data_IF_021827015091
#
_entry.id   IF_021827015091
#
_cell.length_a   1.000
_cell.length_b   1.000
_cell.length_c   1.000
_cell.angle_alpha   90.00
_cell.angle_beta   90.00
_cell.angle_gamma   90.00
#
_symmetry.space_group_name_H-M   'P 1'
#
loop_
_entity.id
_entity.type
_entity.pdbx_description
1 polymer ?
#
# COMPACT_ATOMS: atom_id res chain seq x y z
N UNK A 1 8.95 34.50 -1.61
CA UNK A 1 8.22 34.09 -2.91
C UNK A 1 8.11 33.12 -3.04
N UNK A 2 6.83 32.70 -3.24
CA UNK A 2 5.83 31.38 -3.71
C UNK A 2 6.94 31.00 -4.89
N UNK A 3 7.69 29.51 -4.37
CA UNK A 3 7.83 28.54 -5.94
C UNK A 3 7.02 28.32 -6.39
N UNK A 4 6.94 27.83 -7.56
CA UNK A 4 5.97 27.11 -8.26
C UNK A 4 6.75 25.70 -8.75
N UNK A 5 5.66 24.88 -8.86
CA UNK A 5 6.20 23.80 -9.87
C UNK A 5 7.06 23.96 -10.92
N UNK A 6 8.13 23.95 -11.57
CA UNK A 6 8.83 24.35 -12.85
C UNK A 6 8.03 22.74 -13.27
N UNK A 7 7.86 23.41 -15.08
CA UNK A 7 7.55 21.94 -16.27
C UNK A 7 8.59 20.94 -16.29
N UNK A 8 9.57 21.42 -15.86
CA UNK A 8 11.13 20.50 -16.14
C UNK A 8 11.57 19.75 -14.85
N UNK A 9 10.78 19.96 -14.08
CA UNK A 9 10.57 19.14 -12.86
C UNK A 9 10.03 17.79 -12.46
N UNK A 10 11.01 16.43 -13.21
CA UNK A 10 10.04 15.62 -13.03
C UNK A 10 10.11 14.76 -11.59
N UNK A 11 10.48 15.28 -10.66
CA UNK A 11 10.63 14.83 -9.62
C UNK A 11 9.29 15.43 -8.86
N UNK A 12 9.05 16.47 -8.79
CA UNK A 12 8.10 17.21 -8.31
C UNK A 12 6.83 17.08 -9.03
N UNK A 13 6.59 17.24 -10.70
CA UNK A 13 5.87 16.67 -11.43
C UNK A 13 5.70 14.91 -11.41
N UNK A 14 6.21 14.19 -10.84
CA UNK A 14 5.30 13.13 -9.87
C UNK A 14 4.94 12.61 -8.84
N UNK A 15 4.82 13.47 -7.98
CA UNK A 15 4.89 14.12 -6.84
C UNK A 15 3.30 14.40 -7.08
N UNK A 16 3.11 15.24 -7.99
CA UNK A 16 1.61 16.27 -8.02
C UNK A 16 1.06 14.97 -8.94
N UNK A 17 1.41 14.29 -9.81
CA UNK A 17 0.95 13.14 -10.64
C UNK A 17 0.35 12.64 -9.77
N UNK A 18 0.94 11.65 -8.73
CA UNK A 18 0.53 11.02 -7.86
C UNK A 18 -0.76 11.10 -7.34
N UNK A 19 -0.42 11.85 -6.48
CA UNK A 19 -1.48 13.35 -5.77
C UNK A 19 -2.77 12.95 -6.16
N UNK A 20 -2.78 14.18 -7.63
CA UNK A 20 -4.26 13.75 -8.24
C UNK A 20 -4.38 12.61 -8.76
N UNK A 21 -3.40 11.17 -9.19
CA UNK A 21 -4.13 9.95 -9.45
C UNK A 21 -4.65 8.94 -8.01
N UNK A 22 -4.53 9.22 -6.98
CA UNK A 22 -4.92 9.09 -5.59
C UNK A 22 -5.87 9.31 -5.06
N UNK A 23 -6.62 10.90 -5.53
CA UNK A 23 -7.36 11.43 -5.08
C UNK A 23 -8.08 11.21 -5.88
N UNK A 24 -8.24 11.02 -7.37
CA UNK A 24 -9.17 10.47 -8.09
C UNK A 24 -9.60 8.92 -8.12
N UNK A 25 -8.61 7.84 -7.55
CA UNK A 25 -8.34 6.54 -7.36
C UNK A 25 -9.80 6.64 -5.84
N UNK A 26 -9.30 7.55 -5.03
CA UNK A 26 -10.05 7.47 -3.72
C UNK A 26 -11.92 8.32 -3.63
N UNK A 27 -12.10 8.99 -4.71
CA UNK A 27 -12.85 9.40 -5.65
C UNK A 27 -13.88 8.49 -6.04
N UNK A 28 -12.98 7.47 -6.95
CA UNK A 28 -13.50 6.49 -7.53
C UNK A 28 -14.37 5.18 -6.74
N UNK A 29 -13.13 4.48 -6.01
CA UNK A 29 -13.37 4.07 -4.87
C UNK A 29 -15.06 4.32 -4.02
N UNK A 30 -14.85 5.87 -3.34
CA UNK A 30 -16.32 6.01 -3.11
C UNK A 30 -17.37 5.31 -3.96
N UNK A 31 -16.99 6.49 -4.94
CA UNK A 31 -18.60 6.35 -5.90
C UNK A 31 -19.19 4.63 -6.14
N UNK A 32 -17.86 3.81 -6.56
CA UNK A 32 -17.82 2.46 -6.80
C UNK A 32 -18.62 1.58 -6.01
N UNK A 33 -18.35 2.13 -4.54
CA UNK A 33 -18.92 1.29 -3.54
C UNK A 33 -20.79 1.17 -3.42
N UNK A 34 -21.13 1.94 -4.04
CA UNK A 34 -22.80 1.60 -4.32
C UNK A 34 -22.92 0.83 -5.66
N UNK A 35 -21.98 0.44 -6.32
CA UNK A 35 -22.14 -0.59 -7.23
C UNK A 35 -21.98 -2.00 -7.36
N UNK A 36 -21.49 -2.25 -5.75
CA UNK A 36 -20.82 -3.32 -5.05
C UNK A 36 -22.19 -4.09 -4.25
N UNK A 37 -21.73 -5.29 -3.84
CA UNK A 37 -22.78 -5.71 -2.98
C UNK A 37 -22.43 -5.47 -1.37
N UNK A 38 -23.54 -5.37 -0.59
CA UNK A 38 -22.88 -4.59 0.72
C UNK A 38 -21.99 -4.87 1.68
N UNK A 39 -21.52 -6.80 1.48
CA UNK A 39 -20.56 -7.37 2.00
C UNK A 39 -19.15 -6.67 1.56
N UNK A 40 -18.83 -5.97 0.38
CA UNK A 40 -17.66 -5.74 -0.08
C UNK A 40 -17.40 -4.15 0.05
N UNK A 41 -18.82 -3.76 1.05
CA UNK A 41 -18.34 -1.96 1.44
C UNK A 41 -17.98 -1.68 2.34
N UNK A 42 -16.94 -2.10 3.28
CA UNK A 42 -15.92 -1.90 4.18
C UNK A 42 -14.70 -2.17 2.97
N UNK A 43 -14.41 -3.44 2.63
CA UNK A 43 -13.32 -3.28 1.39
C UNK A 43 -12.75 -2.33 0.41
N UNK A 44 -14.47 -1.92 0.00
CA UNK A 44 -13.93 -0.63 -0.64
C UNK A 44 -13.84 1.03 0.13
N UNK A 45 -14.83 0.79 1.08
CA UNK A 45 -14.23 2.29 1.87
C UNK A 45 -12.79 1.96 2.12
N UNK A 46 -11.84 0.94 2.33
CA UNK A 46 -10.80 0.84 2.95
C UNK A 46 -9.92 0.99 1.89
N UNK A 47 -9.77 0.46 0.89
CA UNK A 47 -8.84 1.01 -0.61
C UNK A 47 -9.42 2.60 -0.68
N UNK A 48 -10.25 2.91 -0.62
CA UNK A 48 -10.63 4.43 -0.94
C UNK A 48 -10.42 5.18 0.38
N UNK A 49 -10.05 4.94 1.42
CA UNK A 49 -9.33 5.98 2.87
C UNK A 49 -8.01 5.89 2.21
N UNK A 50 -6.98 4.15 2.13
CA UNK A 50 -5.78 4.52 1.69
C UNK A 50 -5.40 5.07 0.06
N UNK A 51 -6.28 5.72 -0.55
CA UNK A 51 -5.96 6.39 -1.30
C UNK A 51 -5.92 7.68 -1.12
N UNK A 52 -7.08 8.28 -0.51
CA UNK A 52 -7.36 9.67 0.17
C UNK A 52 -5.94 9.95 1.03
N UNK A 53 -5.28 9.11 1.75
CA UNK A 53 -4.30 9.56 2.66
C UNK A 53 -3.22 9.61 1.76
N UNK A 54 -2.67 8.70 0.99
CA UNK A 54 -1.42 9.26 0.35
C UNK A 54 -2.05 10.29 -0.74
N UNK A 55 -3.14 10.82 -1.08
CA UNK A 55 -3.34 11.70 -1.98
C UNK A 55 -2.85 13.16 -1.42
N UNK A 56 -3.44 13.07 -0.02
CA UNK A 56 -2.72 14.37 1.25
C UNK A 56 -1.75 14.54 0.86
N UNK A 57 -1.00 12.84 1.51
CA UNK A 57 0.86 13.27 1.81
C UNK A 57 1.34 13.29 0.41
N UNK A 58 1.03 12.95 -0.73
CA UNK A 58 1.64 13.14 -1.81
C UNK A 58 1.51 14.67 -2.21
N UNK A 59 0.43 15.38 -1.99
CA UNK A 59 0.65 17.03 -2.34
C UNK A 59 1.07 17.46 -1.34
N UNK A 60 1.29 17.02 0.21
CA UNK A 60 2.24 17.79 0.55
C UNK A 60 3.87 17.71 0.71
N UNK A 61 3.89 16.73 0.20
CA UNK A 61 5.23 16.02 -0.34
C UNK A 61 5.90 16.66 -1.48
N UNK A 62 5.01 16.92 -2.31
CA UNK A 62 5.19 17.89 -3.51
C UNK A 62 5.74 19.39 -3.22
N UNK A 63 4.50 19.84 -2.02
CA UNK A 63 4.83 21.19 -1.69
C UNK A 63 6.49 21.62 -1.00
N UNK A 64 6.82 20.37 0.16
CA UNK A 64 8.12 20.46 0.41
C UNK A 64 9.45 20.30 -0.78
N UNK A 65 9.04 19.46 -1.33
CA UNK A 65 10.00 19.79 -2.68
C UNK A 65 10.24 20.47 -3.50
N UNK A 66 9.12 21.32 -3.63
CA UNK A 66 9.40 22.63 -4.56
C UNK A 66 10.12 23.67 -3.75
N UNK A 67 9.81 23.94 -2.48
CA UNK A 67 10.05 24.89 -1.46
C UNK A 67 11.48 24.29 -1.06
N UNK A 68 12.14 23.26 -1.15
CA UNK A 68 13.59 22.98 -0.06
C UNK A 68 14.23 22.50 -0.83
N UNK A 69 13.77 21.50 -2.02
CA UNK A 69 14.68 20.77 -3.17
C UNK A 69 15.12 19.79 -2.67
N UNK A 70 14.87 18.69 -1.81
CA UNK A 70 15.05 17.72 -1.19
C UNK A 70 14.10 16.81 -0.66
N UNK A 71 14.27 15.41 -0.35
CA UNK A 71 13.27 14.59 -0.91
C UNK A 71 12.27 14.21 0.60
N UNK A 72 11.13 14.05 0.53
CA UNK A 72 10.28 14.11 1.91
C UNK A 72 10.75 13.06 2.65
N UNK A 73 11.45 12.13 2.90
CA UNK A 73 11.80 11.27 3.20
C UNK A 73 10.83 10.51 4.57
N UNK A 74 11.05 11.64 5.45
CA UNK A 74 10.27 11.23 6.47
C UNK A 74 8.77 11.24 6.48
N UNK A 75 8.02 12.27 5.54
CA UNK A 75 6.85 11.91 5.01
C UNK A 75 6.30 11.11 4.57
N UNK A 76 7.53 10.07 3.72
CA UNK A 76 6.53 8.82 3.38
C UNK A 76 6.76 7.83 4.37
N UNK A 77 7.49 7.63 5.18
CA UNK A 77 7.80 6.59 6.06
C UNK A 77 5.99 6.88 7.02
N UNK A 78 5.71 8.11 7.53
CA UNK A 78 4.59 8.80 8.00
C UNK A 78 3.36 7.80 7.24
N UNK A 79 3.02 8.16 5.68
CA UNK A 79 2.08 7.85 4.66
C UNK A 79 2.40 5.98 4.73
N UNK A 80 3.51 5.30 5.16
CA UNK A 80 3.38 3.57 4.85
C UNK A 80 2.80 3.85 6.64
N UNK A 81 2.99 4.23 7.50
CA UNK A 81 2.64 3.58 8.89
C UNK A 81 1.07 3.91 9.08
N UNK A 82 0.70 4.68 7.86
CA UNK A 82 -0.52 4.98 8.03
C UNK A 82 -1.40 3.38 7.24
N UNK A 83 -0.92 3.81 6.13
CA UNK A 83 -1.47 3.05 4.59
C UNK A 83 -1.10 1.84 4.63
N UNK A 84 0.42 1.35 4.95
CA UNK A 84 0.37 -0.01 5.11
C UNK A 84 -0.19 -1.06 5.74
N UNK A 85 -0.22 -0.73 7.15
CA UNK A 85 -1.45 -1.76 7.83
C UNK A 85 -2.92 -1.83 7.66
N UNK A 86 -3.42 -0.96 6.49
CA UNK A 86 -4.67 -1.01 6.16
C UNK A 86 -4.66 -1.54 5.01
N UNK A 87 -3.44 -1.61 3.72
CA UNK A 87 -3.57 -2.55 2.54
C UNK A 87 -3.45 -3.92 3.10
N UNK A 88 -2.66 -4.49 4.07
CA UNK A 88 -2.08 -5.78 4.49
C UNK A 88 -3.25 -6.36 5.18
N UNK A 89 -4.39 -5.17 5.84
CA UNK A 89 -5.49 -5.27 6.22
C UNK A 89 -6.82 -5.60 5.75
N UNK A 90 -6.76 -5.27 4.46
CA UNK A 90 -7.34 -5.70 3.16
C UNK A 90 -7.57 -6.97 2.93
N UNK A 91 -6.48 -7.56 2.70
CA UNK A 91 -6.50 -9.22 2.51
C UNK A 91 -7.65 -9.72 3.94
N UNK A 92 -7.95 -9.40 5.22
CA UNK A 92 -8.48 -9.57 6.40
C UNK A 92 -10.09 -9.44 5.78
N UNK A 93 -10.27 -8.21 5.34
CA UNK A 93 -11.77 -8.17 5.32
C UNK A 93 -12.05 -8.21 4.00
N UNK A 94 -11.24 -8.59 2.96
CA UNK A 94 -11.98 -9.05 1.94
C UNK A 94 -12.17 -10.50 2.15
N UNK A 95 -11.12 -11.03 2.69
CA UNK A 95 -11.71 -12.78 3.08
C UNK A 95 -13.10 -12.92 4.09
N UNK A 96 -13.51 -11.92 5.13
CA UNK A 96 -14.12 -11.58 5.76
C UNK A 96 -15.26 -11.77 5.18
N UNK A 97 -15.70 -11.06 4.01
CA UNK A 97 -16.15 -10.70 3.58
C UNK A 97 -17.61 -11.78 2.86
N UNK A 98 -16.84 -12.91 2.19
CA UNK A 98 -17.26 -14.41 2.07
C UNK A 98 -16.74 -15.78 2.74
N UNK A 99 -16.14 -15.54 3.83
CA UNK A 99 -15.81 -16.65 4.67
C UNK A 99 -15.43 -16.50 5.98
N UNK A 100 -16.06 -17.36 6.88
CA UNK A 100 -15.76 -16.76 8.45
C UNK A 100 -14.27 -17.13 8.77
N UNK A 101 -13.23 -16.21 8.91
CA UNK A 101 -11.85 -16.26 9.45
C UNK A 101 -11.45 -15.61 10.83
N UNK A 102 -10.97 -16.28 10.97
CA UNK A 102 -10.62 -16.04 12.75
C UNK A 102 -9.91 -14.41 13.26
N UNK A 103 -10.47 -13.96 14.27
CA UNK A 103 -9.72 -13.03 15.04
C UNK A 103 -8.53 -12.88 14.98
N UNK A 104 -7.66 -14.30 15.23
CA UNK A 104 -6.38 -14.17 15.65
C UNK A 104 -5.38 -13.78 14.38
N UNK A 105 -5.82 -14.01 12.85
CA UNK A 105 -5.62 -13.59 11.49
C UNK A 105 -5.83 -11.75 11.71
N UNK A 106 -6.67 -11.02 12.24
CA UNK A 106 -6.32 -9.96 12.18
C UNK A 106 -5.18 -9.42 12.78
N UNK A 107 -4.64 -9.64 13.69
CA UNK A 107 -4.25 -9.40 14.84
C UNK A 107 -2.78 -9.60 14.44
N UNK A 108 -2.57 -10.98 13.96
CA UNK A 108 -1.16 -11.42 13.35
C UNK A 108 -0.66 -10.36 12.00
N UNK A 109 -1.72 -10.18 10.96
CA UNK A 109 -1.46 -9.23 9.92
C UNK A 109 -0.82 -7.43 10.40
N UNK A 110 -1.80 -7.26 11.49
CA UNK A 110 -2.04 -5.69 12.05
C UNK A 110 -0.16 -5.69 12.48
N UNK A 111 -0.09 -6.64 13.58
CA UNK A 111 1.36 -6.43 14.27
C UNK A 111 2.66 -6.57 13.64
N UNK A 112 2.36 -7.77 12.72
CA UNK A 112 3.78 -7.64 11.53
C UNK A 112 4.02 -6.87 11.12
N UNK A 113 2.67 -6.11 10.36
CA UNK A 113 2.78 -5.02 9.53
C UNK A 113 3.24 -3.90 10.62
N UNK A 114 2.89 -3.54 11.84
CA UNK A 114 3.20 -2.30 12.32
C UNK A 114 4.79 -2.52 12.91
N UNK A 115 4.97 -3.78 13.21
CA UNK A 115 6.59 -4.02 13.54
C UNK A 115 7.33 -3.48 12.66
N UNK A 116 7.58 -4.30 11.17
CA UNK A 116 7.73 -3.70 10.12
C UNK A 116 8.06 -2.33 10.19
N UNK A 117 7.04 -1.16 9.84
CA UNK A 117 6.84 -0.19 9.85
C UNK A 117 7.35 0.98 10.87
N UNK A 118 7.04 0.46 11.54
CA UNK A 118 7.69 1.67 13.07
C UNK A 118 9.09 1.49 12.99
N UNK A 119 9.57 0.05 12.59
CA UNK A 119 10.96 0.11 12.69
C UNK A 119 11.85 0.64 11.61
N UNK A 120 11.03 0.88 10.57
CA UNK A 120 11.56 2.02 9.44
C UNK A 120 10.79 3.55 9.67
N UNK A 121 10.22 3.68 10.40
CA UNK A 121 10.04 5.27 10.89
C UNK A 121 11.40 5.33 11.52
N UNK A 122 11.51 4.41 12.76
CA UNK A 122 12.40 4.71 13.88
C UNK A 122 13.96 5.09 13.17
N UNK A 123 14.10 4.27 12.02
CA UNK A 123 15.86 4.14 11.49
C UNK A 123 15.69 5.86 10.72
N UNK A 124 14.76 6.31 10.25
CA UNK A 124 14.52 7.24 9.10
C UNK A 124 14.38 8.43 10.03
N UNK A 125 13.88 8.65 11.11
CA UNK A 125 14.28 9.92 12.37
C UNK A 125 15.48 9.48 13.47
N UNK A 126 16.32 8.37 12.64
CA UNK A 126 18.10 8.09 13.89
C UNK A 126 17.28 7.50 14.82
N UNK A 127 16.51 7.12 15.34
CA UNK A 127 16.76 7.01 16.58
C UNK A 127 16.98 4.74 16.51
N UNK A 128 17.10 4.13 15.24
CA UNK A 128 17.82 2.86 14.95
C UNK A 128 18.69 2.97 14.15
N UNK A 129 19.69 2.13 14.21
CA UNK A 129 20.71 1.76 13.16
C UNK A 129 20.13 1.97 11.56
N UNK A 130 21.01 2.27 10.73
CA UNK A 130 20.53 1.52 9.03
C UNK A 130 20.29 0.02 9.12
N UNK A 131 20.95 -0.41 9.40
CA UNK A 131 21.16 -2.23 9.24
C UNK A 131 20.13 -2.77 9.96
N UNK A 132 19.95 -2.23 11.46
CA UNK A 132 18.93 -2.88 12.04
C UNK A 132 17.92 -2.86 12.00
N UNK A 133 17.32 -1.13 11.52
CA UNK A 133 15.90 -1.15 10.66
C UNK A 133 15.87 -1.83 9.16
N UNK A 134 16.55 -1.81 8.24
CA UNK A 134 16.58 -2.80 7.29
C UNK A 134 16.49 -4.41 7.63
N UNK A 135 16.99 -4.72 8.57
CA UNK A 135 16.64 -6.15 9.15
C UNK A 135 15.43 -6.10 9.69
N UNK A 136 15.08 -5.69 10.28
CA UNK A 136 13.94 -5.55 11.11
C UNK A 136 12.11 -5.26 10.26
N UNK A 137 12.71 -4.59 9.20
CA UNK A 137 12.07 -4.03 8.09
C UNK A 137 11.85 -5.35 7.25
N UNK A 138 12.87 -5.80 7.31
CA UNK A 138 13.09 -7.30 5.70
C UNK A 138 12.57 -8.31 6.25
N UNK A 139 12.64 -8.56 7.40
CA UNK A 139 12.08 -9.88 8.65
C UNK A 139 9.97 -9.65 8.91
N UNK A 140 10.14 -8.21 9.14
CA UNK A 140 8.60 -7.94 9.19
C UNK A 140 7.55 -8.17 8.07
N UNK A 141 8.34 -7.79 6.62
CA UNK A 141 8.01 -7.81 5.16
C UNK A 141 7.74 -9.75 4.99
N UNK A 142 8.85 -10.31 5.55
CA UNK A 142 8.78 -11.65 5.15
C UNK A 142 7.97 -12.45 5.69
N UNK A 143 7.83 -12.16 7.32
CA UNK A 143 6.41 -12.16 7.93
C UNK A 143 5.41 -12.44 7.30
N UNK A 144 4.81 -11.27 6.68
CA UNK A 144 3.50 -10.91 6.22
C UNK A 144 3.47 -11.82 4.77
N UNK A 145 4.61 -12.00 4.09
CA UNK A 145 4.67 -12.86 2.67
C UNK A 145 4.07 -14.44 3.57
N UNK A 146 4.52 -14.58 4.20
CA UNK A 146 5.08 -16.04 4.70
C UNK A 146 3.51 -16.44 5.07
N UNK A 147 2.56 -15.17 6.38
CA UNK A 147 1.27 -15.28 6.25
C UNK A 147 0.08 -15.03 5.65
N UNK A 148 0.45 -14.74 3.76
CA UNK A 148 -0.21 -14.78 2.71
C UNK A 148 -0.08 -15.96 1.85
N UNK A 149 0.81 -16.40 2.33
CA UNK A 149 1.33 -17.43 1.30
C UNK A 149 0.99 -18.97 2.21
N UNK A 150 1.63 -19.47 3.39
CA UNK A 150 1.16 -20.16 3.87
C UNK A 150 0.88 -20.51 5.64
N UNK A 151 0.60 -19.37 5.95
CA UNK A 151 -0.13 -18.63 7.46
C UNK A 151 -1.77 -19.12 7.48
N UNK A 152 -2.43 -18.59 8.48
CA UNK A 152 -3.49 -18.76 7.93
C UNK A 152 -4.61 -18.25 7.02
N UNK A 153 -3.87 -16.61 6.89
CA UNK A 153 -4.35 -16.05 5.42
C UNK A 153 -4.54 -16.76 4.38
N UNK A 154 -3.39 -17.18 4.10
CA UNK A 154 -3.85 -17.95 2.94
C UNK A 154 -3.96 -19.42 2.52
N UNK A 155 -4.34 -19.85 3.81
CA UNK A 155 -5.56 -21.07 4.52
C UNK A 155 -6.57 -20.85 4.10
N UNK A 156 -7.03 -19.85 4.31
CA UNK A 156 -8.29 -19.12 4.57
C UNK A 156 -8.71 -18.97 3.18
N UNK A 157 -7.82 -18.14 2.61
CA UNK A 157 -8.27 -17.82 0.64
C UNK A 157 -8.24 -19.47 0.37
N UNK A 158 -7.62 -20.63 0.26
CA UNK A 158 -7.56 -21.81 -0.50
C UNK A 158 -8.81 -22.27 -0.05
N UNK A 159 -9.62 -22.05 1.43
CA UNK A 159 -10.75 -22.91 2.10
C UNK A 159 -12.20 -21.71 1.25
N UNK A 160 -11.88 -20.63 1.03
CA UNK A 160 -12.88 -20.03 0.44
C UNK A 160 -13.52 -20.32 -0.21
N UNK A 161 -14.76 -20.76 -0.86
CA UNK A 161 -15.36 -21.01 -1.88
C UNK A 161 -15.63 -19.97 -3.01
N UNK A 162 -15.05 -18.75 -2.96
CA UNK A 162 -15.04 -17.49 -3.91
C UNK A 162 -14.38 -17.08 -4.93
N UNK A 163 -14.39 -17.74 -6.24
CA UNK A 163 -13.08 -17.19 -7.29
C UNK A 163 -12.79 -15.94 -7.51
N UNK A 164 -13.57 -14.90 -7.20
CA UNK A 164 -13.49 -13.68 -7.57
C UNK A 164 -12.45 -12.93 -6.20
N UNK A 165 -12.54 -13.49 -5.12
CA UNK A 165 -12.01 -13.13 -3.91
C UNK A 165 -10.78 -14.20 -4.02
N UNK A 166 -10.40 -15.29 -4.89
CA UNK A 166 -8.99 -16.23 -4.40
C UNK A 166 -8.14 -15.15 -5.95
N UNK A 167 -8.88 -15.35 -6.71
CA UNK A 167 -8.10 -14.32 -7.59
C UNK A 167 -7.79 -13.68 -7.48
N UNK A 168 -8.32 -12.16 -6.52
CA UNK A 168 -8.07 -11.19 -5.92
C UNK A 168 -6.93 -11.02 -5.08
N UNK A 169 -6.78 -12.01 -4.41
CA UNK A 169 -6.19 -12.22 -3.18
C UNK A 169 -4.89 -12.89 -3.99
N UNK A 170 -4.51 -13.90 -4.99
CA UNK A 170 -3.87 -14.14 -5.49
C UNK A 170 -2.91 -13.11 -6.70
N UNK A 171 -3.95 -12.14 -7.03
CA UNK A 171 -2.87 -10.86 -7.51
C UNK A 171 -2.28 -9.90 -6.79
N UNK A 172 -3.00 -9.65 -5.22
CA UNK A 172 -2.49 -8.32 -5.07
C UNK A 172 -1.42 -9.14 -3.68
N UNK A 173 -1.25 -10.40 -2.91
CA UNK A 173 -0.54 -11.42 -2.78
C UNK A 173 0.82 -11.14 -3.64
N UNK A 174 1.00 -10.88 -4.76
CA UNK A 174 1.84 -10.86 -5.97
C UNK A 174 2.26 -9.43 -5.81
N UNK A 175 1.57 -8.41 -5.61
CA UNK A 175 1.56 -6.94 -5.35
C UNK A 175 2.75 -7.09 -3.99
N UNK A 176 1.89 -7.31 -2.92
CA UNK A 176 2.96 -7.10 -1.87
C UNK A 176 4.13 -7.94 -2.00
N UNK A 177 4.36 -8.86 -2.54
CA UNK A 177 5.74 -9.34 -2.87
C UNK A 177 6.81 -8.48 -3.53
N UNK A 178 6.34 -8.48 -4.72
CA UNK A 178 7.25 -8.04 -5.69
C UNK A 178 6.99 -6.48 -5.94
N UNK A 179 5.68 -5.81 -5.73
CA UNK A 179 5.76 -4.39 -5.57
C UNK A 179 6.29 -3.41 -4.31
N UNK A 180 6.48 -4.64 -3.46
CA UNK A 180 6.63 -3.75 -1.52
C UNK A 180 8.63 -4.30 -1.71
N UNK A 181 9.02 -5.11 -2.46
CA UNK A 181 10.12 -5.52 -2.51
C UNK A 181 10.93 -4.09 -3.36
N UNK A 182 10.49 -2.94 -4.12
CA UNK A 182 10.82 -2.10 -4.43
C UNK A 182 11.40 -1.18 -3.31
N UNK A 183 10.73 -0.98 -2.49
CA UNK A 183 11.23 -0.20 -1.31
C UNK A 183 12.21 -0.74 -0.22
N UNK A 184 12.30 -1.68 -0.10
CA UNK A 184 13.69 -2.72 0.50
C UNK A 184 14.40 -2.75 -0.08
N UNK A 185 14.81 -2.87 -1.60
CA UNK A 185 15.41 -2.53 -2.32
C UNK A 185 16.52 -1.05 -2.93
N UNK A 186 15.40 0.10 -2.53
CA UNK A 186 15.54 0.84 -2.58
C UNK A 186 16.03 1.59 -1.15
N UNK A 187 15.75 0.87 -0.65
CA UNK A 187 16.30 1.37 0.57
C UNK A 187 17.66 0.78 1.22
N UNK A 188 18.25 -0.58 0.48
CA UNK A 188 18.95 -1.12 0.31
C UNK A 188 20.41 -0.13 -0.36
N UNK A 189 19.79 0.07 -1.64
CA UNK A 189 20.91 0.99 -2.04
C UNK A 189 21.14 2.05 -2.31
N UNK A 190 20.09 3.20 -1.28
CA UNK A 190 20.53 3.90 -0.88
C UNK A 190 21.49 4.53 0.60
N UNK A 191 20.96 2.79 1.12
CA UNK A 191 21.53 3.00 2.81
C UNK A 191 22.81 2.18 2.66
N UNK A 192 23.05 1.51 1.85
CA UNK A 192 23.36 0.05 2.22
C UNK A 192 24.48 -0.17 1.45
N UNK A 193 24.21 0.11 0.31
CA UNK A 193 25.47 -0.23 -0.79
C UNK A 193 25.95 0.97 -1.77
N UNK A 194 26.38 1.95 -0.83
CA UNK A 194 27.21 3.01 -1.09
C UNK A 194 26.15 4.52 -2.41
N UNK A 195 24.96 3.99 -1.90
CA UNK A 195 24.21 5.58 -2.56
C UNK A 195 23.30 5.15 -3.78
N UNK A 196 22.44 5.97 -3.99
CA UNK A 196 21.44 6.16 -5.06
C UNK A 196 21.15 7.36 -5.50
N UNK A 197 21.07 7.59 -6.89
CA UNK A 197 20.52 8.78 -7.18
C UNK A 197 19.11 9.09 -6.49
N UNK A 198 19.01 10.08 -5.84
CA UNK A 198 17.98 10.25 -4.91
C UNK A 198 16.59 11.32 -5.39
N UNK A 199 16.85 11.61 -6.60
CA UNK A 199 15.60 11.45 -7.91
C UNK A 199 14.95 10.83 -8.38
N UNK A 200 15.86 9.85 -9.04
CA UNK A 200 15.26 8.79 -9.83
C UNK A 200 14.80 7.61 -8.73
N UNK A 201 15.02 7.48 -7.72
CA UNK A 201 14.60 6.77 -6.60
C UNK A 201 13.19 7.21 -5.93
N UNK A 202 13.07 8.77 -5.89
CA UNK A 202 11.88 9.15 -5.65
C UNK A 202 10.55 8.77 -6.80
N UNK A 203 10.71 9.12 -7.76
CA UNK A 203 10.29 8.41 -8.88
C UNK A 203 9.68 7.22 -9.31
N UNK A 204 10.48 6.49 -8.94
CA UNK A 204 10.76 5.00 -8.80
C UNK A 204 9.40 4.48 -7.81
N UNK A 205 9.69 5.31 -6.47
CA UNK A 205 8.68 4.69 -5.23
C UNK A 205 7.39 5.52 -5.12
N UNK A 206 7.32 6.80 -6.28
CA UNK A 206 6.21 7.61 -6.57
C UNK A 206 5.32 6.21 -7.57
N UNK A 207 6.22 5.91 -8.50
CA UNK A 207 4.76 5.04 -9.54
C UNK A 207 4.86 3.54 -8.72
N UNK A 208 5.74 2.86 -7.64
CA UNK A 208 5.28 1.79 -7.04
C UNK A 208 4.29 2.23 -6.22
N UNK A 209 3.90 3.17 -5.57
CA UNK A 209 2.59 3.36 -5.06
C UNK A 209 1.60 3.32 -5.87
N UNK A 210 1.36 3.88 -7.34
CA UNK A 210 0.51 3.33 -8.20
C UNK A 210 -0.02 2.43 -7.82
N UNK A 211 0.98 0.97 -8.06
CA UNK A 211 0.59 -0.37 -8.42
C UNK A 211 0.11 -0.88 -6.75
N UNK A 212 1.01 -0.15 -5.61
CA UNK A 212 0.78 -1.34 -4.29
C UNK A 212 -0.57 -0.31 -3.62
N UNK A 213 -1.34 0.32 -4.21
CA UNK A 213 -2.23 1.25 -3.78
C UNK A 213 -3.47 1.17 -4.95
N UNK A 214 -3.47 1.96 -6.16
CA UNK A 214 -4.31 2.22 -7.24
C UNK A 214 -4.35 0.95 -7.57
N UNK A 215 -3.67 0.31 -8.25
CA UNK A 215 -3.69 -1.06 -9.07
C UNK A 215 -4.36 -1.84 -7.71
N UNK A 216 -3.47 -2.05 -6.58
CA UNK A 216 -4.34 -3.08 -5.55
C UNK A 216 -5.42 -2.75 -5.50
N UNK A 217 -6.10 -1.88 -5.21
CA UNK A 217 -7.49 -1.11 -5.08
C UNK A 217 -8.45 -1.89 -6.41
N UNK A 218 -8.27 -1.59 -7.56
CA UNK A 218 -8.58 -2.23 -8.89
C UNK A 218 -9.02 -3.46 -9.08
N UNK A 219 -8.08 -4.18 -8.44
CA UNK A 219 -8.57 -5.93 -8.33
C UNK A 219 -9.41 -6.13 -7.14
N UNK A 220 -9.40 -5.41 -6.60
CA UNK A 220 -10.44 -5.41 -5.56
C UNK A 220 -11.79 -5.04 -6.22
N UNK A 221 -11.53 -4.01 -6.44
CA UNK A 221 -12.77 -3.35 -6.85
C UNK A 221 -13.60 -4.45 -8.34
N UNK A 222 -12.29 -4.68 -9.12
CA UNK A 222 -12.86 -5.96 -10.25
C UNK A 222 -13.48 -7.54 -9.55
N UNK A 223 -12.98 -7.40 -8.27
CA UNK A 223 -13.68 -9.05 -7.78
C UNK A 223 -14.67 -8.84 -6.98
N UNK A 224 -15.42 -7.59 -6.26
CA UNK A 224 -15.98 -7.07 -5.72
C UNK A 224 -17.26 -7.16 -7.24
N UNK A 225 -16.88 -6.61 -8.39
CA UNK A 225 -18.39 -6.44 -8.91
C UNK A 225 -18.57 -7.93 -9.53
N UNK A 226 -17.52 -9.12 -10.03
CA UNK A 226 -17.68 -10.71 -10.21
C UNK A 226 -18.41 -11.03 -9.57
N UNK A 227 -18.17 -11.27 -8.20
CA UNK A 227 -18.68 -11.74 -7.14
C UNK A 227 -20.35 -10.87 -7.00
N UNK A 228 -20.43 -9.71 -6.78
CA UNK A 228 -21.85 -9.19 -7.08
C UNK A 228 -22.92 -9.59 -8.12
N UNK A 229 -21.94 -9.49 -9.23
CA UNK A 229 -22.51 -10.10 -10.44
C UNK A 229 -23.19 -11.77 -10.37
N UNK A 230 -22.26 -12.57 -10.02
CA UNK A 230 -22.67 -13.78 -9.58
C UNK A 230 -23.70 -14.21 -8.98
N UNK A 231 -23.82 -13.14 -7.42
CA UNK A 231 -25.10 -13.66 -6.52
C UNK A 231 -26.11 -12.88 -7.20
N UNK A 232 -26.66 -11.99 -7.70
CA UNK A 232 -27.50 -11.65 -8.49
C UNK A 232 -27.94 -12.50 -9.46
N UNK A 233 -27.45 -13.55 -9.79
CA UNK A 233 -27.88 -14.49 -10.87
C UNK A 233 -28.28 -15.65 -10.33
N UNK A 234 -27.85 -16.19 -8.59
CA UNK A 234 -28.44 -17.24 -7.76
C UNK A 234 -29.55 -16.63 -7.04
#
# INVERSE_FOLDING_TARGET
MNKLLLPADIVGGSFWLISVAMIGAAIFFFLERGRVSHRWGTVMNLVGVIALMSSIHYFYAKNLWVLNGQAPTALRYIDWLLTFPLTILTFYVMLKSVYDVKRGMFWRLLVGTLVWVIAQLLGAYGYMSVTLDFLVGIVGWLYIIGELYMGDTGRANSACNNESVQMAFFANRLIITIGFSIYHIGYFIEHLAGGANINSLNVIYNLADVLNKIIFGMIIYSAALQDTKKGAQQ
#
